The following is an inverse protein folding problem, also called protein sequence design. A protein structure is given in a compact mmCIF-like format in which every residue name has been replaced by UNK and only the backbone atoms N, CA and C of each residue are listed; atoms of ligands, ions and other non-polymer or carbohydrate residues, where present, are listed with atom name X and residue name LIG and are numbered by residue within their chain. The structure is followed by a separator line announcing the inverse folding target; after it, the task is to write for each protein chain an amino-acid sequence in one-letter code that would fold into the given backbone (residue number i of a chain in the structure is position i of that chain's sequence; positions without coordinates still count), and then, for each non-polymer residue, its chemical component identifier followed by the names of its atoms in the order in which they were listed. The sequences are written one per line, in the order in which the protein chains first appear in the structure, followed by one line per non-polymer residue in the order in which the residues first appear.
data_IF_966406208104
#
_entry.id   IF_966406208104
#
_cell.length_a   1.000
_cell.length_b   1.000
_cell.length_c   1.000
_cell.angle_alpha   90.00
_cell.angle_beta   90.00
_cell.angle_gamma   90.00
#
_symmetry.space_group_name_H-M   'P 1'
#
loop_
_entity.id
_entity.type
_entity.pdbx_description
1 polymer ?
#
# COMPACT_ATOMS: atom_id res chain seq x y z
N UNK A 1 9.51 -1.31 -36.20
CA UNK A 1 10.69 -0.90 -36.33
C UNK A 1 10.82 -0.61 -34.39
N UNK A 2 9.96 0.42 -34.09
CA UNK A 2 10.42 1.08 -32.83
C UNK A 2 9.96 -0.09 -31.54
N UNK A 3 9.07 -1.04 -31.28
CA UNK A 3 8.60 -2.10 -30.91
C UNK A 3 9.87 -2.98 -30.48
N UNK A 4 10.62 -3.50 -31.34
CA UNK A 4 11.61 -4.88 -31.63
C UNK A 4 12.76 -3.90 -30.67
N UNK A 5 12.93 -2.41 -31.07
CA UNK A 5 14.17 -1.31 -30.34
C UNK A 5 13.75 -1.09 -28.81
N UNK A 6 12.43 -1.10 -28.46
CA UNK A 6 12.43 -1.15 -27.03
C UNK A 6 12.54 -2.17 -26.20
N UNK A 7 11.77 -3.83 -27.22
CA UNK A 7 12.11 -5.20 -26.25
C UNK A 7 13.61 -4.73 -26.10
N UNK A 8 14.27 -5.13 -26.87
CA UNK A 8 15.70 -5.26 -27.01
C UNK A 8 16.40 -4.30 -26.31
N UNK A 9 16.06 -3.40 -25.97
CA UNK A 9 16.56 -2.48 -24.44
C UNK A 9 15.99 -2.53 -23.21
N UNK A 10 14.84 -3.02 -23.27
CA UNK A 10 14.24 -3.85 -22.16
C UNK A 10 14.81 -4.97 -21.82
N UNK A 11 14.98 -5.83 -22.71
CA UNK A 11 16.14 -7.19 -22.65
C UNK A 11 17.76 -7.11 -21.96
N UNK A 12 17.95 -5.78 -22.48
CA UNK A 12 19.46 -5.53 -22.07
C UNK A 12 19.65 -4.75 -20.65
N UNK A 13 18.30 -4.13 -20.04
CA UNK A 13 18.37 -3.56 -18.95
C UNK A 13 18.07 -4.72 -17.68
N UNK A 14 17.01 -5.77 -18.61
CA UNK A 14 16.92 -7.40 -17.37
C UNK A 14 18.38 -7.77 -17.20
N UNK A 15 19.40 -7.98 -18.51
CA UNK A 15 20.56 -8.66 -18.63
C UNK A 15 21.49 -7.84 -17.86
N UNK A 16 21.50 -6.61 -17.83
CA UNK A 16 22.32 -5.83 -16.96
C UNK A 16 22.02 -5.61 -15.81
N UNK A 17 20.69 -5.81 -14.75
CA UNK A 17 20.19 -6.22 -13.63
C UNK A 17 20.64 -7.41 -12.96
N UNK A 18 20.53 -8.24 -14.06
CA UNK A 18 21.15 -9.74 -13.41
C UNK A 18 22.56 -9.99 -12.87
N UNK A 19 23.56 -9.03 -14.21
CA UNK A 19 24.80 -9.37 -13.85
C UNK A 19 25.45 -8.39 -12.95
N UNK A 20 24.45 -7.17 -12.43
CA UNK A 20 25.04 -6.35 -11.15
C UNK A 20 24.68 -6.98 -9.57
N UNK A 21 24.38 -8.19 -9.74
CA UNK A 21 24.03 -9.07 -8.34
C UNK A 21 25.10 -9.20 -7.63
N UNK A 22 25.56 -8.44 -6.26
CA UNK A 22 26.99 -8.66 -5.71
C UNK A 22 26.99 -10.20 -5.74
N UNK A 23 27.36 -11.03 -6.31
CA UNK A 23 28.23 -12.43 -5.64
C UNK A 23 28.85 -12.14 -4.55
N UNK A 24 27.94 -12.09 -3.45
CA UNK A 24 28.35 -11.93 -2.02
C UNK A 24 28.97 -13.38 -1.97
N UNK A 25 30.08 -13.85 -1.71
CA UNK A 25 30.89 -15.08 -1.56
C UNK A 25 30.69 -15.27 0.18
N UNK A 26 29.49 -16.14 0.48
CA UNK A 26 29.66 -16.91 1.61
C UNK A 26 30.59 -17.02 2.30
N UNK A 27 31.67 -16.74 2.61
CA UNK A 27 32.80 -16.61 3.44
C UNK A 27 32.03 -17.68 5.21
N UNK A 28 31.80 -18.91 5.01
CA UNK A 28 31.57 -19.89 5.97
C UNK A 28 32.56 -19.79 7.17
N UNK A 29 32.42 -18.26 7.54
CA UNK A 29 33.25 -18.55 8.83
C UNK A 29 32.09 -19.28 10.19
N UNK A 30 32.06 -19.92 10.98
CA UNK A 30 31.80 -20.91 12.05
C UNK A 30 30.90 -19.49 12.50
N UNK A 31 29.49 -19.75 12.26
CA UNK A 31 28.78 -18.57 13.07
C UNK A 31 29.28 -18.32 15.00
N UNK A 32 29.57 -17.77 15.25
CA UNK A 32 29.45 -17.00 16.47
C UNK A 32 28.43 -16.91 16.85
N UNK A 33 27.24 -17.33 17.27
CA UNK A 33 25.99 -17.25 17.59
C UNK A 33 25.86 -15.56 17.37
N UNK A 34 24.53 -15.07 17.03
CA UNK A 34 24.04 -13.83 16.80
C UNK A 34 23.22 -13.67 18.23
N UNK A 35 22.92 -12.15 18.16
CA UNK A 35 22.57 -11.70 18.93
C UNK A 35 21.30 -10.34 18.15
N UNK A 36 20.28 -10.33 17.84
CA UNK A 36 19.36 -9.66 17.22
C UNK A 36 18.78 -8.44 18.39
N UNK A 37 19.20 -7.32 17.84
CA UNK A 37 19.14 -5.87 18.65
C UNK A 37 17.71 -5.24 18.02
N UNK A 38 16.72 -5.42 18.68
CA UNK A 38 15.64 -4.38 18.07
C UNK A 38 15.66 -2.73 18.83
N UNK A 39 16.02 -2.02 17.72
CA UNK A 39 15.94 -0.52 18.34
C UNK A 39 14.24 0.31 18.56
N UNK A 40 14.13 -0.40 19.34
CA UNK A 40 12.90 0.63 20.26
C UNK A 40 12.83 1.70 20.58
N UNK A 41 13.20 2.99 19.48
CA UNK A 41 12.94 4.05 19.90
C UNK A 41 11.80 4.96 18.98
N UNK A 42 10.67 4.10 19.26
CA UNK A 42 9.71 4.54 18.48
C UNK A 42 8.55 4.27 19.56
N UNK A 43 6.89 5.09 19.05
CA UNK A 43 5.83 5.03 19.96
C UNK A 43 5.07 3.58 19.80
N UNK A 44 4.44 2.70 19.99
CA UNK A 44 3.80 1.81 19.80
C UNK A 44 2.67 1.99 19.45
N UNK A 45 2.70 1.30 17.90
CA UNK A 45 2.18 1.29 16.48
C UNK A 45 2.09 0.09 15.67
N UNK A 46 1.36 0.29 14.91
CA UNK A 46 1.55 -0.90 13.82
C UNK A 46 2.78 -0.83 13.25
N UNK A 47 3.22 -0.32 13.16
CA UNK A 47 5.21 -0.22 12.75
C UNK A 47 5.84 -0.91 13.10
N UNK A 48 5.78 -0.49 13.85
CA UNK A 48 6.41 -1.15 15.61
C UNK A 48 6.91 -2.50 15.81
N UNK A 49 5.09 -2.58 16.05
CA UNK A 49 4.68 -4.34 16.11
C UNK A 49 5.17 -4.59 14.68
N UNK A 50 4.82 -4.30 13.45
CA UNK A 50 5.59 -5.34 12.48
C UNK A 50 7.02 -5.08 12.63
N UNK A 51 7.91 -4.71 13.01
CA UNK A 51 9.13 -4.39 12.95
C UNK A 51 9.61 -5.57 14.22
N UNK A 52 8.71 -5.68 15.19
CA UNK A 52 9.09 -6.65 16.30
C UNK A 52 8.58 -8.14 15.67
N UNK A 53 7.97 -8.33 14.94
CA UNK A 53 7.66 -9.34 14.22
C UNK A 53 9.00 -9.88 13.76
N UNK A 54 9.23 -9.03 12.75
CA UNK A 54 10.42 -9.33 11.34
C UNK A 54 11.85 -9.48 12.22
N UNK A 55 11.79 -9.12 13.50
CA UNK A 55 12.76 -9.46 14.21
C UNK A 55 12.66 -10.87 14.94
N UNK A 56 11.75 -11.26 15.55
CA UNK A 56 11.43 -12.03 15.95
C UNK A 56 11.83 -13.92 15.02
N UNK A 57 11.19 -13.05 13.74
CA UNK A 57 11.22 -14.30 12.68
C UNK A 57 12.88 -14.05 12.18
N UNK A 58 13.53 -12.70 12.11
CA UNK A 58 15.21 -12.89 11.97
C UNK A 58 15.51 -13.38 12.80
N UNK A 59 15.49 -13.88 14.26
CA UNK A 59 16.25 -14.38 15.14
C UNK A 59 15.96 -15.71 15.19
N UNK A 60 14.55 -16.42 14.64
CA UNK A 60 14.35 -17.52 14.54
C UNK A 60 15.54 -18.11 13.26
N UNK A 61 15.28 -18.14 12.13
CA UNK A 61 15.97 -17.94 11.25
C UNK A 61 17.34 -18.18 10.71
N UNK A 62 17.92 -17.22 11.84
CA UNK A 62 19.63 -16.85 12.54
C UNK A 62 20.15 -17.84 13.17
N UNK A 63 18.58 -18.34 14.24
CA UNK A 63 19.57 -19.34 15.15
C UNK A 63 19.54 -18.04 16.55
N UNK A 64 19.47 -17.24 16.50
CA UNK A 64 20.04 -15.97 17.36
C UNK A 64 20.47 -16.73 18.85
N UNK A 65 21.24 -16.53 19.67
CA UNK A 65 21.50 -16.48 20.84
C UNK A 65 20.24 -15.60 22.48
N UNK A 66 20.04 -14.68 21.27
CA UNK A 66 18.99 -13.76 21.94
C UNK A 66 18.43 -12.44 21.31
N UNK A 67 17.53 -12.04 22.24
CA UNK A 67 16.83 -11.22 21.27
C UNK A 67 16.83 -9.63 22.27
N UNK A 68 17.21 -8.51 22.00
CA UNK A 68 17.73 -7.38 23.04
C UNK A 68 16.99 -6.40 22.14
N UNK A 69 15.72 -6.02 23.49
CA UNK A 69 14.96 -4.80 22.94
C UNK A 69 15.80 -3.44 23.66
N UNK A 70 16.20 -2.82 22.52
CA UNK A 70 16.45 -1.49 23.18
C UNK A 70 15.53 -0.79 23.72
N UNK A 71 14.85 -0.14 24.62
CA UNK A 71 13.47 0.65 24.43
C UNK A 71 13.69 1.82 25.06
N UNK A 72 13.24 2.88 23.73
CA UNK A 72 12.70 4.09 24.22
C UNK A 72 11.42 4.52 24.14
N UNK A 73 10.34 4.35 24.29
CA UNK A 73 9.28 4.27 23.98
C UNK A 73 8.04 5.12 25.00
N UNK A 74 7.40 6.14 24.62
CA UNK A 74 6.47 7.24 25.71
C UNK A 74 5.14 5.69 25.68
N UNK A 75 4.95 4.76 24.97
CA UNK A 75 3.69 3.63 24.47
C UNK A 75 3.07 3.92 23.50
N UNK A 76 1.70 3.21 23.22
CA UNK A 76 0.75 3.73 22.22
C UNK A 76 0.40 2.90 22.41
N UNK A 77 -0.69 2.03 20.91
CA UNK A 77 -1.91 1.45 20.86
C UNK A 77 -2.03 0.39 22.10
N UNK A 78 -2.69 -0.43 22.51
CA UNK A 78 -2.96 -1.58 23.20
C UNK A 78 -3.13 -2.73 22.46
N UNK A 79 -3.98 -2.72 21.44
CA UNK A 79 -3.47 -3.76 20.24
C UNK A 79 -2.35 -4.34 19.72
N UNK A 80 -1.46 -3.07 19.66
CA UNK A 80 0.14 -3.31 18.75
C UNK A 80 0.97 -3.92 20.33
N UNK A 81 0.09 -3.33 21.16
CA UNK A 81 1.06 -3.71 22.77
C UNK A 81 1.45 -5.32 22.91
N UNK A 82 -0.25 -5.46 22.49
CA UNK A 82 -0.27 -6.85 23.08
C UNK A 82 0.32 -8.08 21.68
N UNK A 83 0.02 -7.49 20.89
CA UNK A 83 0.86 -8.08 19.40
C UNK A 83 2.35 -8.52 19.61
N UNK A 84 3.13 -7.43 19.94
CA UNK A 84 4.60 -7.46 20.43
C UNK A 84 4.53 -8.02 22.06
N UNK A 85 3.78 -8.34 22.45
CA UNK A 85 4.24 -9.05 23.68
C UNK A 85 3.93 -10.49 23.21
N UNK A 86 3.02 -11.33 22.53
CA UNK A 86 2.79 -12.32 22.04
C UNK A 86 4.04 -13.15 21.15
N UNK A 87 4.52 -11.94 19.97
CA UNK A 87 5.42 -11.95 19.48
C UNK A 87 6.77 -12.53 20.60
N UNK A 88 7.23 -12.09 21.23
CA UNK A 88 8.02 -12.20 22.53
C UNK A 88 8.18 -13.41 22.95
N UNK A 89 6.52 -13.87 23.68
CA UNK A 89 5.98 -14.88 24.47
C UNK A 89 6.61 -16.09 23.19
N UNK A 90 6.07 -15.92 21.80
CA UNK A 90 6.80 -16.90 21.21
C UNK A 90 8.14 -17.35 20.73
N UNK A 91 8.91 -16.19 20.84
CA UNK A 91 10.21 -16.20 21.07
C UNK A 91 10.79 -17.27 21.92
N UNK A 92 10.50 -16.91 23.27
CA UNK A 92 10.57 -17.24 24.53
C UNK A 92 10.62 -18.71 24.63
N UNK A 93 9.29 -19.09 23.84
CA UNK A 93 8.61 -20.81 23.78
C UNK A 93 9.78 -21.20 22.92
N UNK A 94 10.18 -20.76 21.93
CA UNK A 94 11.24 -21.56 20.59
C UNK A 94 12.44 -21.38 21.54
N UNK A 95 12.66 -21.08 22.69
CA UNK A 95 14.05 -20.95 23.40
C UNK A 95 15.02 -20.12 23.04
N UNK A 96 14.53 -18.93 22.34
CA UNK A 96 14.80 -17.87 22.27
C UNK A 96 14.79 -16.70 23.40
N UNK A 97 15.70 -16.15 24.37
CA UNK A 97 15.86 -15.25 25.82
C UNK A 97 15.75 -14.05 24.79
N UNK A 98 14.55 -13.26 25.51
CA UNK A 98 14.33 -12.19 24.73
C UNK A 98 14.82 -11.21 26.12
N UNK A 99 15.37 -9.89 25.87
CA UNK A 99 16.20 -8.92 26.97
C UNK A 99 15.37 -7.59 26.55
N UNK A 100 15.12 -6.61 27.61
CA UNK A 100 14.66 -5.52 27.51
C UNK A 100 15.91 -4.30 28.07
N UNK A 101 16.33 -3.16 27.13
CA UNK A 101 17.52 -2.42 27.81
C UNK A 101 17.08 -1.47 27.72
N UNK A 102 16.70 -0.30 28.84
CA UNK A 102 16.34 0.82 28.80
C UNK A 102 17.68 1.51 28.71
N UNK A 103 18.25 2.76 27.52
CA UNK A 103 19.52 3.32 27.38
C UNK A 103 19.00 4.55 28.09
N UNK A 104 20.38 5.53 28.71
CA UNK A 104 20.43 6.36 29.19
C UNK A 104 19.55 7.57 28.76
N UNK A 105 18.82 8.08 29.36
CA UNK A 105 17.44 9.08 28.93
C UNK A 105 16.16 8.75 28.15
N UNK A 106 16.44 7.33 28.16
CA UNK A 106 15.01 6.28 27.69
C UNK A 106 13.85 6.38 28.81
N UNK A 107 12.82 5.48 28.08
CA UNK A 107 11.65 5.28 28.84
C UNK A 107 11.22 3.93 28.60
N UNK A 108 10.68 3.36 29.04
CA UNK A 108 9.45 2.20 29.06
C UNK A 108 8.12 2.36 29.56
N UNK A 109 7.16 3.32 28.78
CA UNK A 109 6.50 4.23 29.74
C UNK A 109 5.07 3.44 28.83
N UNK A 110 3.82 3.26 29.69
CA UNK A 110 2.47 2.65 29.38
C UNK A 110 2.51 1.85 28.29
N UNK A 111 2.48 1.38 26.66
CA UNK A 111 2.30 0.09 26.70
C UNK A 111 4.01 -0.57 26.68
N UNK A 112 4.59 0.32 26.44
CA UNK A 112 6.56 -0.15 26.80
C UNK A 112 6.95 -0.66 28.14
N UNK A 113 5.97 -0.73 28.87
CA UNK A 113 6.35 -1.44 30.60
C UNK A 113 5.38 -2.63 30.38
N UNK A 114 4.35 -2.82 29.64
CA UNK A 114 4.19 -4.30 29.57
C UNK A 114 5.03 -5.13 28.35
N UNK A 115 5.83 -4.51 27.31
CA UNK A 115 6.47 -5.30 26.53
C UNK A 115 7.65 -5.24 27.37
N UNK A 116 8.39 -4.54 28.24
CA UNK A 116 9.77 -4.69 28.97
C UNK A 116 9.71 -6.06 30.12
N UNK A 117 7.56 -5.59 30.80
CA UNK A 117 7.57 -6.77 31.71
C UNK A 117 7.37 -8.60 31.16
N UNK A 118 6.66 -8.52 29.74
CA UNK A 118 6.90 -9.69 29.09
C UNK A 118 8.68 -10.20 29.00
N UNK A 119 9.82 -9.58 29.34
CA UNK A 119 10.81 -10.13 28.32
C UNK A 119 11.76 -10.89 29.86
N UNK A 120 12.68 -12.16 29.15
CA UNK A 120 13.14 -12.83 30.85
C UNK A 120 13.81 -11.98 31.76
N UNK A 121 14.17 -11.08 30.88
CA UNK A 121 15.31 -9.76 32.34
C UNK A 121 15.08 -8.38 31.59
N UNK A 122 15.30 -7.54 32.53
CA UNK A 122 15.30 -6.21 32.20
C UNK A 122 16.18 -5.39 32.92
N UNK A 123 16.83 -4.69 32.28
CA UNK A 123 18.00 -3.63 32.53
C UNK A 123 17.74 -2.18 32.43
N UNK A 124 17.88 -1.35 33.31
CA UNK A 124 17.55 0.34 32.82
C UNK A 124 18.82 1.05 33.49
N UNK A 125 19.05 1.98 32.61
CA UNK A 125 20.18 3.02 32.87
C UNK A 125 19.39 3.74 33.76
N UNK A 126 21.18 4.51 34.57
CA UNK A 126 20.59 5.52 35.20
C UNK A 126 19.59 6.41 35.14
N UNK A 127 18.80 7.84 35.47
CA UNK A 127 17.93 8.73 34.24
C UNK A 127 16.76 8.23 33.66
N UNK A 128 16.20 6.59 33.84
CA UNK A 128 14.99 6.05 33.24
C UNK A 128 14.21 5.99 33.86
N UNK A 129 13.11 5.60 33.31
CA UNK A 129 11.88 5.07 34.10
C UNK A 129 10.95 4.06 33.51
N UNK A 130 10.39 3.21 34.11
CA UNK A 130 9.27 2.07 34.03
C UNK A 130 7.92 2.57 34.34
N UNK A 131 6.84 2.47 33.56
CA UNK A 131 5.70 3.17 33.52
C UNK A 131 5.01 4.71 33.40
N UNK A 132 4.19 5.15 33.78
CA UNK A 132 2.88 4.49 34.42
C UNK A 132 2.51 3.74 33.23
N UNK A 133 1.38 3.40 33.66
CA UNK A 133 1.03 2.19 32.63
C UNK A 133 -0.53 1.57 32.80
N UNK A 134 -1.23 3.13 33.45
CA UNK A 134 -2.89 2.92 33.48
C UNK A 134 -3.16 3.18 31.89
N UNK A 135 -4.17 2.35 31.32
CA UNK A 135 -4.80 2.43 29.79
C UNK A 135 -5.79 3.35 29.92
N UNK A 136 -5.76 4.07 29.22
CA UNK A 136 -7.14 4.96 28.82
C UNK A 136 -7.84 5.34 27.21
N UNK A 137 -8.95 4.59 27.67
CA UNK A 137 -10.05 4.20 25.91
C UNK A 137 -10.78 6.00 25.68
N UNK A 138 -10.46 6.36 25.12
CA UNK A 138 -10.39 7.54 24.44
C UNK A 138 -11.47 7.47 23.49
N UNK A 139 -12.93 8.33 24.19
CA UNK A 139 -14.49 8.17 23.88
C UNK A 139 -15.26 7.39 24.66
N UNK A 140 -14.36 6.26 25.39
CA UNK A 140 -15.00 5.54 26.17
C UNK A 140 -15.95 5.93 27.21
N UNK A 141 -16.70 5.22 28.12
CA UNK A 141 -17.77 5.50 29.08
C UNK A 141 -16.93 5.28 30.45
N UNK A 142 -17.14 5.24 31.56
CA UNK A 142 -16.03 4.99 32.68
C UNK A 142 -16.26 3.55 33.17
N UNK A 143 -17.38 2.75 32.06
CA UNK A 143 -17.57 1.48 32.75
C UNK A 143 -16.53 0.77 31.73
N UNK A 144 -16.34 0.98 30.54
CA UNK A 144 -15.71 0.38 29.93
C UNK A 144 -14.50 0.85 30.32
N UNK A 145 -13.65 2.07 30.78
CA UNK A 145 -12.46 2.62 31.15
C UNK A 145 -12.30 1.34 32.26
N UNK A 146 -13.20 1.15 33.22
CA UNK A 146 -12.37 0.74 34.52
C UNK A 146 -12.48 -0.73 33.74
N UNK A 147 -13.05 -1.56 33.09
CA UNK A 147 -13.45 -2.89 32.60
C UNK A 147 -11.77 -2.97 31.44
N UNK A 148 -11.22 -2.33 30.85
CA UNK A 148 -10.12 -2.44 30.54
C UNK A 148 -8.83 -2.26 31.96
N UNK A 149 -9.19 -1.65 32.56
CA UNK A 149 -8.06 -0.94 33.45
C UNK A 149 -7.86 -2.59 34.24
N UNK A 150 -9.09 -2.86 34.45
CA UNK A 150 -9.26 -4.21 35.36
C UNK A 150 -8.40 -5.49 34.73
N UNK A 151 -8.93 -5.42 33.23
CA UNK A 151 -8.31 -6.41 32.34
C UNK A 151 -6.95 -5.98 32.43
N UNK A 152 -6.01 -5.03 32.52
CA UNK A 152 -4.61 -4.54 32.68
C UNK A 152 -4.21 -4.90 33.51
N UNK A 153 -4.68 -4.41 34.45
CA UNK A 153 -4.09 -5.22 35.71
C UNK A 153 -3.65 -6.43 36.04
N UNK A 154 -4.63 -7.27 36.11
CA UNK A 154 -4.46 -8.91 35.90
C UNK A 154 -3.06 -9.40 34.86
N UNK A 155 -3.61 -8.66 33.61
CA UNK A 155 -1.99 -9.15 32.33
C UNK A 155 -0.90 -8.25 32.82
N UNK A 156 -0.82 -7.30 33.92
CA UNK A 156 0.18 -6.84 34.21
C UNK A 156 1.18 -7.75 34.95
N UNK A 157 0.35 -8.20 36.47
CA UNK A 157 0.39 -9.18 37.05
C UNK A 157 1.04 -10.58 36.69
N UNK A 158 0.07 -11.07 36.04
CA UNK A 158 0.35 -11.93 34.77
C UNK A 158 1.76 -12.52 34.23
N UNK A 159 2.36 -11.28 34.00
CA UNK A 159 3.55 -10.85 33.37
C UNK A 159 4.88 -10.94 34.36
N UNK A 160 4.27 -10.04 35.36
CA UNK A 160 5.10 -10.21 36.44
C UNK A 160 5.30 -11.17 37.30
N UNK A 161 4.39 -12.35 37.78
CA UNK A 161 4.35 -13.59 37.89
C UNK A 161 5.13 -14.45 37.24
N UNK A 162 4.93 -14.70 35.75
CA UNK A 162 6.07 -15.58 35.02
C UNK A 162 7.47 -15.47 35.32
N UNK A 163 8.04 -14.26 35.53
CA UNK A 163 9.04 -13.67 35.43
C UNK A 163 9.64 -13.79 37.43
N UNK A 164 9.16 -13.48 38.19
CA UNK A 164 8.97 -13.49 39.80
C UNK A 164 9.55 -12.20 39.80
N UNK A 165 8.48 -11.19 39.49
CA UNK A 165 8.38 -9.65 39.21
C UNK A 165 7.11 -9.49 40.84
N UNK A 166 8.09 -8.16 41.28
CA UNK A 166 7.24 -7.91 42.12
C UNK A 166 5.08 -7.75 41.59
N UNK A 167 4.37 -8.49 41.55
CA UNK A 167 2.74 -8.17 41.07
C UNK A 167 1.89 -6.66 41.73
N UNK A 168 2.58 -6.69 43.00
CA UNK A 168 2.01 -5.04 43.89
C UNK A 168 2.62 -4.18 43.15
N UNK A 169 4.14 -4.66 43.30
CA UNK A 169 4.69 -3.18 42.35
C UNK A 169 4.34 -2.52 41.10
N UNK A 170 4.10 -4.13 40.45
CA UNK A 170 3.51 -3.44 38.80
C UNK A 170 2.01 -3.06 38.57
N UNK A 171 1.14 -3.24 39.54
CA UNK A 171 -0.20 -3.42 40.15
C UNK A 171 -0.19 -1.78 39.82
N UNK A 172 0.94 -1.26 41.12
CA UNK A 172 0.29 0.31 41.34
C UNK A 172 0.90 1.06 40.17
N UNK A 173 1.72 0.27 39.06
CA UNK A 173 1.60 0.99 37.88
C UNK A 173 0.77 1.29 36.97
N UNK A 174 -0.18 0.44 36.84
CA UNK A 174 -1.75 0.66 36.37
C UNK A 174 -2.58 1.48 36.82
N UNK A 175 -3.14 1.58 38.68
CA UNK A 175 -4.35 1.34 39.37
C UNK A 175 -3.69 3.13 39.99
N UNK A 176 -2.23 3.42 39.79
CA UNK A 176 -2.22 4.76 40.42
C UNK A 176 -1.07 5.43 39.49
N UNK A 177 -1.52 5.23 38.69
CA UNK A 177 -1.27 6.11 36.65
C UNK A 177 0.90 6.23 37.94
N UNK A 178 1.63 5.21 37.92
CA UNK A 178 2.72 5.17 39.04
C UNK A 178 3.64 4.81 38.48
N UNK A 179 5.44 5.91 37.54
CA UNK A 179 6.49 5.29 37.14
C UNK A 179 7.47 4.90 38.45
N UNK A 180 8.35 4.24 37.84
CA UNK A 180 9.63 3.90 38.99
C UNK A 180 10.47 3.98 38.26
N UNK A 181 11.85 4.81 39.07
CA UNK A 181 13.12 5.22 38.74
C UNK A 181 13.81 3.97 38.38
N UNK A 182 14.36 3.76 37.23
CA UNK A 182 15.53 2.28 37.28
C UNK A 182 15.81 2.16 39.30
N UNK A 183 16.32 3.13 39.71
CA UNK A 183 16.35 2.40 41.16
C UNK A 183 15.63 1.80 41.68
N UNK A 184 14.44 2.67 41.98
CA UNK A 184 12.89 2.36 42.33
C UNK A 184 12.44 0.43 41.71
N UNK A 185 12.72 1.10 40.46
CA UNK A 185 12.00 -0.58 39.98
C UNK A 185 13.27 -1.81 40.07
N UNK A 186 14.33 -1.25 40.47
CA UNK A 186 15.29 -2.46 41.21
C UNK A 186 15.14 -2.75 42.51
N UNK A 187 14.87 -1.59 43.45
CA UNK A 187 14.81 -1.82 44.64
C UNK A 187 13.46 -2.45 44.96
N UNK A 188 12.34 -2.27 44.08
CA UNK A 188 11.13 -2.84 44.60
C UNK A 188 10.77 -4.55 43.62
N UNK A 189 11.87 -4.92 42.56
CA UNK A 189 12.24 -6.09 42.32
C UNK A 189 11.05 -6.41 40.74
N UNK A 190 11.27 -4.72 40.62
CA UNK A 190 10.30 -5.11 39.26
C UNK A 190 11.22 -5.37 37.83
N UNK A 191 12.87 -4.50 38.23
CA UNK A 191 13.89 -5.30 37.01
C UNK A 191 15.16 -5.58 37.43
N UNK A 192 15.84 -6.44 36.97
CA UNK A 192 16.57 -7.09 36.81
C UNK A 192 18.00 -6.69 37.59
N UNK A 193 18.59 -5.27 36.85
CA UNK A 193 19.70 -4.63 36.97
C UNK A 193 19.42 -3.41 36.36
N UNK A 194 20.68 -2.44 37.05
CA UNK A 194 21.04 -0.71 36.55
C UNK A 194 22.49 -1.20 35.57
N UNK A 195 22.29 -0.88 34.71
CA UNK A 195 23.97 -0.68 33.47
C UNK A 195 24.05 0.72 32.63
N UNK A 196 24.44 1.62 33.09
CA UNK A 196 24.35 2.98 31.77
C UNK A 196 25.17 2.61 30.87
N UNK A 197 25.69 1.91 30.52
CA UNK A 197 26.10 1.13 29.02
C UNK A 197 25.21 0.14 28.51
N UNK A 198 24.59 -0.20 26.95
CA UNK A 198 24.55 -1.14 26.56
C UNK A 198 25.52 -2.44 26.71
N UNK A 199 26.51 -2.19 26.90
CA UNK A 199 27.73 -2.98 26.50
C UNK A 199 27.76 -3.51 27.91
N UNK A 200 27.38 -2.85 28.97
CA UNK A 200 27.27 -3.87 30.46
C UNK A 200 25.87 -4.50 30.65
N UNK A 201 25.08 -4.36 30.09
CA UNK A 201 23.55 -5.02 29.94
C UNK A 201 24.17 -6.09 29.21
N UNK A 202 24.69 -6.13 28.00
CA UNK A 202 24.62 -7.43 27.57
C UNK A 202 26.18 -8.41 28.26
N UNK A 203 26.97 -7.96 29.09
CA UNK A 203 27.93 -8.60 29.74
C UNK A 203 27.14 -9.15 31.02
N UNK A 204 26.19 -8.63 31.56
CA UNK A 204 25.40 -9.19 32.94
C UNK A 204 24.48 -10.37 32.19
N UNK A 205 23.95 -10.49 31.16
CA UNK A 205 23.24 -11.25 30.14
C UNK A 205 23.91 -12.45 29.50
N UNK A 206 25.48 -12.09 29.64
CA UNK A 206 26.45 -13.26 28.85
C UNK A 206 26.58 -13.44 27.41
N UNK A 207 25.92 -11.72 26.73
CA UNK A 207 25.92 -12.31 25.71
C UNK A 207 26.66 -11.24 24.92
N UNK A 208 27.63 -10.47 25.60
CA UNK A 208 28.62 -9.43 24.52
C UNK A 208 29.62 -9.60 23.84
N UNK A 209 29.80 -11.15 23.93
CA UNK A 209 30.77 -11.57 22.86
C UNK A 209 30.26 -12.02 21.63
N UNK A 210 28.73 -11.92 21.01
CA UNK A 210 28.18 -12.41 20.16
C UNK A 210 28.07 -10.95 18.83
N UNK A 211 27.60 -11.48 17.58
CA UNK A 211 27.73 -10.54 16.72
C UNK A 211 26.46 -10.24 16.78
N UNK A 212 26.38 -8.42 16.71
CA UNK A 212 24.81 -8.09 17.11
C UNK A 212 24.43 -7.76 15.30
N UNK A 213 22.98 -8.38 15.24
CA UNK A 213 22.29 -7.77 14.40
C UNK A 213 21.36 -6.72 14.88
N UNK A 214 21.30 -5.48 14.27
CA UNK A 214 20.40 -4.57 14.21
C UNK A 214 19.16 -4.28 13.45
N UNK A 215 17.80 -4.25 14.18
CA UNK A 215 16.88 -4.07 13.21
C UNK A 215 15.77 -2.82 13.82
N UNK A 216 15.83 -2.18 13.02
CA UNK A 216 15.10 -1.20 12.76
C UNK A 216 13.91 -0.55 11.46
N UNK A 217 13.21 0.25 12.14
CA UNK A 217 12.33 0.23 11.03
C UNK A 217 12.50 0.96 9.33
N UNK A 218 11.89 0.08 8.85
CA UNK A 218 12.30 -0.15 7.43
C UNK A 218 10.87 1.05 6.81
N UNK A 219 11.49 1.07 5.17
CA UNK A 219 10.25 2.12 4.79
C UNK A 219 8.83 2.06 4.75
N UNK A 220 8.87 0.57 4.89
CA UNK A 220 7.30 0.27 4.86
C UNK A 220 6.94 -0.01 6.36
N UNK A 221 7.42 -0.40 7.62
CA UNK A 221 7.42 -0.20 8.59
C UNK A 221 6.77 1.53 9.05
N UNK A 222 8.04 1.72 8.51
CA UNK A 222 7.35 3.73 8.98
C UNK A 222 6.30 4.36 8.49
N UNK A 223 6.16 4.09 6.92
CA UNK A 223 4.89 4.06 6.36
C UNK A 223 3.95 3.55 6.87
N UNK A 224 3.77 2.77 7.63
CA UNK A 224 2.43 1.92 8.40
C UNK A 224 2.50 2.84 9.76
N UNK A 225 3.71 3.10 10.71
CA UNK A 225 3.47 4.31 11.52
C UNK A 225 2.75 5.47 11.31
N UNK A 226 3.42 5.83 10.34
CA UNK A 226 2.57 7.46 9.85
C UNK A 226 1.03 6.69 9.40
N UNK A 227 0.62 5.75 8.78
CA UNK A 227 -0.81 5.85 8.91
C UNK A 227 -1.41 5.78 9.80
N UNK A 228 -0.89 5.21 11.12
CA UNK A 228 -1.37 4.73 12.27
C UNK A 228 -1.56 5.84 13.31
N UNK A 229 -1.13 7.67 12.70
CA UNK A 229 -0.71 8.37 13.62
C UNK A 229 -2.03 9.06 13.27
N UNK A 230 -2.48 9.78 14.07
CA UNK A 230 -4.32 10.18 14.46
C UNK A 230 -3.93 11.79 13.72
N UNK A 231 -2.78 12.54 14.03
CA UNK A 231 -2.49 13.75 13.44
C UNK A 231 -2.29 13.62 11.97
N UNK A 232 -1.80 12.49 11.34
CA UNK A 232 -1.72 12.59 9.76
C UNK A 232 -3.24 12.38 8.98
N UNK A 233 -3.47 11.29 9.95
CA UNK A 233 -5.17 11.14 10.00
C UNK A 233 -5.97 12.40 9.68
N UNK A 234 -5.95 12.90 10.63
CA UNK A 234 -6.39 14.65 10.80
C UNK A 234 -6.62 15.17 9.31
N UNK A 235 -5.40 14.82 9.07
CA UNK A 235 -4.24 16.02 8.05
C UNK A 235 -4.88 15.47 6.26
N UNK A 236 -4.54 14.13 6.92
CA UNK A 236 -5.31 13.35 5.26
C UNK A 236 -7.24 13.80 4.90
N UNK A 237 -7.52 13.73 6.07
CA UNK A 237 -8.85 13.75 5.69
C UNK A 237 -9.52 15.27 5.72
N UNK A 238 -8.50 16.47 6.26
CA UNK A 238 -8.75 18.15 6.10
C UNK A 238 -8.33 18.04 4.40
N UNK A 239 -7.05 17.76 4.22
CA UNK A 239 -6.55 18.41 2.59
C UNK A 239 -7.29 16.96 1.46
N UNK A 240 -7.91 15.79 2.37
CA UNK A 240 -8.99 15.05 1.21
C UNK A 240 -10.22 15.89 0.86
N UNK A 241 -10.61 16.57 1.59
CA UNK A 241 -12.30 17.26 1.81
C UNK A 241 -11.94 18.73 1.16
N UNK A 242 -10.90 19.60 1.27
CA UNK A 242 -10.32 20.87 0.45
C UNK A 242 -9.93 20.17 -0.75
N UNK A 243 -9.01 19.32 -1.28
CA UNK A 243 -9.02 18.73 -2.97
C UNK A 243 -10.45 18.01 -3.62
N UNK A 244 -11.37 17.83 -3.00
CA UNK A 244 -12.80 18.00 -3.40
C UNK A 244 -13.46 19.33 -3.83
N UNK A 245 -13.33 19.85 -2.78
CA UNK A 245 -14.26 21.18 -3.01
C UNK A 245 -13.03 22.09 -3.99
N UNK A 246 -11.74 21.69 -4.20
CA UNK A 246 -11.16 22.93 -5.20
C UNK A 246 -11.72 22.10 -6.54
N UNK A 247 -11.93 20.65 -6.61
CA UNK A 247 -12.39 20.25 -7.89
C UNK A 247 -13.88 20.33 -8.27
N UNK A 248 -14.78 20.80 -7.16
CA UNK A 248 -16.05 21.24 -7.55
C UNK A 248 -15.75 22.51 -7.92
N UNK A 249 -15.00 23.42 -7.76
CA UNK A 249 -14.91 24.93 -8.34
C UNK A 249 -13.88 24.57 -9.51
N UNK A 250 -13.28 24.18 -10.19
CA UNK A 250 -12.32 23.48 -10.88
C UNK A 250 -12.72 22.29 -11.53
N UNK A 251 -13.03 22.29 -12.71
CA UNK A 251 -13.73 20.52 -13.26
C UNK A 251 -12.51 19.93 -14.14
N UNK A 252 -10.74 19.26 -12.77
CA UNK A 252 -9.93 18.63 -13.34
C UNK A 252 -10.21 17.22 -12.54
N UNK A 253 -11.30 16.98 -12.01
CA UNK A 253 -11.81 15.43 -11.93
C UNK A 253 -10.31 14.49 -10.87
N UNK A 254 -8.85 15.12 -11.14
CA UNK A 254 -8.23 14.25 -11.05
C UNK A 254 -7.84 15.12 -9.23
N UNK A 255 -8.31 15.86 -8.91
CA UNK A 255 -8.11 16.80 -7.50
C UNK A 255 -9.08 15.63 -6.32
N UNK A 256 -10.60 15.85 -6.56
CA UNK A 256 -11.61 14.75 -6.68
C UNK A 256 -11.10 13.48 -6.02
N UNK A 257 -10.37 12.87 -7.33
CA UNK A 257 -9.86 11.39 -6.88
C UNK A 257 -8.94 11.31 -5.62
N UNK A 258 -7.82 12.06 -5.33
CA UNK A 258 -6.58 12.38 -4.89
C UNK A 258 -7.51 12.61 -3.51
N UNK A 259 -8.71 13.13 -3.49
CA UNK A 259 -9.19 13.99 -2.27
C UNK A 259 -9.84 12.82 -1.45
N UNK A 260 -10.79 11.71 -2.59
CA UNK A 260 -11.22 10.75 -1.91
C UNK A 260 -10.03 9.63 -0.94
N UNK A 261 -9.10 9.35 -1.40
CA UNK A 261 -8.51 8.94 -1.70
C UNK A 261 -7.62 9.35 0.14
N UNK A 262 -7.62 10.43 -0.09
CA UNK A 262 -6.64 10.69 1.46
C UNK A 262 -7.93 10.64 2.11
N UNK A 263 -9.05 11.34 2.27
CA UNK A 263 -10.25 11.03 3.02
C UNK A 263 -9.81 9.66 3.50
N UNK A 264 -10.12 8.58 2.99
CA UNK A 264 -10.70 7.53 3.50
C UNK A 264 -8.76 6.84 3.91
N UNK A 265 -7.71 6.95 3.49
CA UNK A 265 -6.43 6.97 4.39
C UNK A 265 -6.54 7.42 5.85
N UNK A 266 -7.48 8.54 5.67
CA UNK A 266 -7.21 9.64 7.27
C UNK A 266 -8.35 8.39 8.07
N UNK A 267 -9.31 8.13 7.08
CA UNK A 267 -10.26 7.08 8.05
C UNK A 267 -9.61 5.79 9.04
N UNK A 268 -9.16 5.65 7.84
CA UNK A 268 -8.27 4.33 8.08
C UNK A 268 -7.30 4.04 9.04
N UNK A 269 -6.35 5.14 8.67
CA UNK A 269 -5.49 5.35 10.19
C UNK A 269 -5.79 5.72 11.56
N UNK A 270 -7.29 6.57 11.72
CA UNK A 270 -7.93 7.14 13.00
C UNK A 270 -8.69 5.61 13.50
N UNK A 271 -8.58 4.69 12.60
CA UNK A 271 -8.85 2.92 13.13
C UNK A 271 -10.36 3.16 13.07
N UNK A 272 -11.11 4.33 12.61
CA UNK A 272 -12.58 4.34 12.74
C UNK A 272 -13.39 3.09 11.93
N UNK A 273 -12.67 2.60 10.88
CA UNK A 273 -12.40 1.15 10.40
C UNK A 273 -11.80 0.31 10.63
N UNK A 274 -12.43 -0.65 11.12
CA UNK A 274 -11.55 -1.62 11.95
C UNK A 274 -11.57 -3.33 10.63
N UNK A 275 -10.68 -2.61 9.31
CA UNK A 275 -10.70 -3.36 7.95
C UNK A 275 -9.38 -3.44 7.93
N UNK A 276 -9.20 -4.65 6.62
CA UNK A 276 -7.92 -4.74 6.20
C UNK A 276 -7.19 -3.59 5.53
N UNK A 277 -6.68 -2.65 5.57
CA UNK A 277 -5.63 -1.32 5.29
C UNK A 277 -5.54 -1.67 3.85
N UNK A 278 -5.16 -2.74 3.13
CA UNK A 278 -5.11 -3.08 2.16
C UNK A 278 -6.20 -3.09 1.13
N UNK A 279 -7.18 -3.80 1.60
CA UNK A 279 -8.97 -3.67 1.26
C UNK A 279 -9.47 -2.38 1.15
N UNK A 280 -9.40 -1.64 2.10
CA UNK A 280 -9.94 0.04 2.02
C UNK A 280 -8.69 0.19 0.54
N UNK A 281 -7.65 0.31 1.02
CA UNK A 281 -7.29 0.95 -0.20
C UNK A 281 -7.09 1.17 -1.71
N UNK A 282 -7.55 -0.66 -1.99
CA UNK A 282 -7.82 -1.01 -3.04
C UNK A 282 -9.10 -0.08 -3.38
N UNK A 283 -9.90 -0.56 -2.57
CA UNK A 283 -11.48 0.43 -2.88
C UNK A 283 -11.29 1.47 -3.11
N UNK A 284 -10.56 2.55 -2.83
CA UNK A 284 -10.11 3.96 -2.75
C UNK A 284 -9.29 3.38 -3.98
N UNK A 285 -8.39 3.49 -4.36
CA UNK A 285 -7.86 3.41 -6.04
C UNK A 285 -8.71 2.65 -7.34
N UNK A 286 -9.42 2.09 -6.52
CA UNK A 286 -10.65 1.46 -7.73
C UNK A 286 -11.62 2.68 -7.90
N UNK A 287 -11.85 3.50 -6.51
CA UNK A 287 -12.91 4.10 -6.66
C UNK A 287 -12.53 5.68 -7.41
N UNK A 288 -11.35 5.79 -7.57
CA UNK A 288 -10.34 7.15 -8.08
C UNK A 288 -10.28 6.69 -9.31
N UNK A 289 -10.53 5.91 -9.71
CA UNK A 289 -9.93 5.25 -11.02
C UNK A 289 -11.48 5.05 -12.09
N UNK A 290 -12.13 5.57 -11.01
CA UNK A 290 -13.57 5.36 -11.98
C UNK A 290 -14.18 6.78 -11.71
N UNK A 291 -13.81 7.29 -10.99
CA UNK A 291 -13.99 8.85 -11.09
C UNK A 291 -13.19 9.43 -12.28
N UNK A 292 -11.87 8.83 -12.68
CA UNK A 292 -11.69 9.66 -13.68
C UNK A 292 -12.13 9.42 -15.46
N UNK A 293 -12.93 7.87 -15.44
CA UNK A 293 -14.00 7.87 -16.26
C UNK A 293 -15.13 8.80 -16.73
N UNK A 294 -15.29 9.88 -15.88
CA UNK A 294 -16.63 10.51 -15.87
C UNK A 294 -16.25 12.04 -17.21
N UNK A 295 -14.74 11.75 -17.17
CA UNK A 295 -14.54 12.75 -18.15
C UNK A 295 -13.67 11.60 -19.72
N UNK A 296 -13.37 10.74 -19.60
CA UNK A 296 -12.67 10.08 -20.20
C UNK A 296 -14.65 9.16 -21.70
N UNK A 297 -14.79 9.06 -20.94
CA UNK A 297 -16.10 8.91 -21.35
C UNK A 297 -16.07 7.09 -22.44
N UNK A 298 -15.28 6.41 -22.01
CA UNK A 298 -15.08 4.99 -23.14
C UNK A 298 -15.52 3.78 -21.54
N UNK A 299 -15.77 3.88 -20.36
CA UNK A 299 -16.56 3.00 -19.83
C UNK A 299 -15.39 1.81 -18.71
N UNK A 300 -13.43 2.13 -19.26
CA UNK A 300 -12.87 1.36 -19.21
C UNK A 300 -12.12 1.67 -17.94
N UNK A 301 -11.80 3.03 -17.61
CA UNK A 301 -11.65 3.01 -15.96
C UNK A 301 -12.74 2.57 -15.10
N UNK A 302 -13.61 3.01 -15.71
CA UNK A 302 -14.88 2.46 -14.77
C UNK A 302 -14.83 0.89 -14.34
N UNK A 303 -14.86 -0.11 -15.31
CA UNK A 303 -14.67 -1.13 -15.07
C UNK A 303 -13.32 -1.96 -14.69
N UNK A 304 -12.11 -1.46 -15.26
CA UNK A 304 -10.88 -1.38 -13.80
C UNK A 304 -10.88 -0.85 -12.79
N UNK A 305 -11.39 0.07 -12.01
CA UNK A 305 -11.46 0.78 -11.05
C UNK A 305 -12.26 -0.11 -10.32
N UNK A 306 -13.27 -0.26 -11.09
CA UNK A 306 -14.71 -1.59 -9.82
C UNK A 306 -14.45 -2.85 -10.00
N UNK A 307 -12.82 -3.28 -10.69
CA UNK A 307 -11.88 -4.74 -10.15
C UNK A 307 -10.95 -4.47 -8.89
N UNK A 308 -10.10 -3.26 -9.07
CA UNK A 308 -9.31 -2.87 -8.22
C UNK A 308 -10.38 -3.02 -6.71
N UNK A 309 -11.77 -1.95 -6.98
CA UNK A 309 -12.59 -1.92 -5.36
C UNK A 309 -13.23 -3.22 -5.35
N UNK A 310 -13.53 -4.15 -6.33
CA UNK A 310 -13.88 -5.24 -5.81
C UNK A 310 -13.44 -6.56 -4.93
N UNK A 311 -12.36 -6.66 -5.83
CA UNK A 311 -10.95 -7.20 -5.08
C UNK A 311 -10.55 -6.58 -3.34
N UNK A 312 -10.21 -5.10 -3.26
CA UNK A 312 -10.60 -4.25 -1.86
C UNK A 312 -11.52 -4.95 -1.23
N UNK A 313 -12.75 -5.01 -1.68
CA UNK A 313 -13.91 -5.49 -0.61
C UNK A 313 -13.78 -7.28 -0.61
N UNK A 314 -13.20 -7.91 -1.13
CA UNK A 314 -12.93 -9.12 -1.54
C UNK A 314 -11.73 -9.52 0.01
N UNK A 315 -10.91 -8.38 0.06
CA UNK A 315 -9.59 -8.80 0.95
C UNK A 315 -10.19 -8.07 2.15
N UNK A 316 -11.62 -7.38 2.46
CA UNK A 316 -11.92 -7.09 3.42
C UNK A 316 -13.08 -8.29 4.34
N UNK A 317 -13.18 -9.03 3.31
CA UNK A 317 -14.72 -9.74 3.71
C UNK A 317 -13.74 -11.12 4.13
N UNK A 318 -12.42 -10.96 3.71
CA UNK A 318 -11.79 -12.54 4.34
C UNK A 318 -11.35 -12.11 5.26
N UNK A 319 -11.76 -10.79 6.22
CA UNK A 319 -11.36 -10.56 6.93
C UNK A 319 -9.89 -11.41 7.88
N UNK A 320 -8.65 -11.40 6.83
CA UNK A 320 -7.82 -11.93 6.93
C UNK A 320 -7.22 -11.34 8.35
N UNK A 321 -6.73 -11.03 9.37
CA UNK A 321 -6.02 -11.12 10.00
C UNK A 321 -4.53 -10.89 9.74
N UNK A 322 -3.91 -10.18 9.76
CA UNK A 322 -2.53 -10.47 9.74
C UNK A 322 -1.79 -11.30 11.32
N UNK A 323 -2.38 -12.28 11.08
CA UNK A 323 -2.00 -13.57 11.90
C UNK A 323 -1.72 -14.72 10.62
N UNK A 324 -0.28 -14.83 11.03
CA UNK A 324 0.60 -15.72 10.50
C UNK A 324 0.83 -17.17 11.33
N UNK A 325 -0.58 -18.01 11.60
CA UNK A 325 -0.64 -18.81 11.96
C UNK A 325 -0.28 -20.01 11.26
N UNK A 326 1.07 -20.46 12.07
CA UNK A 326 1.90 -21.59 11.70
C UNK A 326 0.98 -23.35 11.83
N UNK A 327 0.36 -23.15 10.43
CA UNK A 327 0.33 -24.83 10.01
C UNK A 327 0.75 -25.02 8.74
N UNK A 328 1.61 -26.22 8.81
CA UNK A 328 2.17 -26.11 7.59
C UNK A 328 1.16 -27.24 6.92
N UNK A 329 1.26 -27.20 5.86
CA UNK A 329 0.38 -27.85 4.49
C UNK A 329 -0.92 -27.64 4.32
N UNK A 330 -1.06 -26.43 3.90
CA UNK A 330 -2.82 -25.88 2.55
C UNK A 330 -1.92 -25.28 1.64
N UNK A 331 -2.14 -25.21 0.56
CA UNK A 331 -1.66 -24.58 -0.92
C UNK A 331 -1.93 -22.65 -0.81
N UNK A 332 -1.28 -22.03 0.30
CA UNK A 332 -1.91 -20.93 0.34
C UNK A 332 -1.63 -19.66 -0.76
N UNK A 333 -1.20 -20.48 -1.74
CA UNK A 333 -0.70 -19.51 -2.93
C UNK A 333 -1.77 -19.73 -4.38
N UNK A 334 -2.70 -20.82 -4.28
CA UNK A 334 -3.42 -21.17 -5.44
C UNK A 334 -4.48 -20.23 -5.22
N UNK A 335 -5.09 -19.62 -4.67
CA UNK A 335 -6.08 -18.38 -4.65
C UNK A 335 -5.50 -16.98 -5.25
N UNK A 336 -4.35 -16.97 -4.61
CA UNK A 336 -3.78 -15.78 -5.33
C UNK A 336 -3.03 -16.01 -6.61
N UNK A 337 -2.29 -17.02 -6.90
CA UNK A 337 -2.20 -17.59 -8.49
C UNK A 337 -3.15 -17.33 -9.32
N UNK A 338 -4.42 -18.08 -8.65
CA UNK A 338 -6.03 -17.72 -9.79
C UNK A 338 -6.03 -16.16 -10.00
N UNK A 339 -5.93 -15.75 -8.72
CA UNK A 339 -6.56 -14.20 -8.89
C UNK A 339 -5.52 -13.78 -10.04
N UNK A 340 -4.07 -13.75 -10.01
CA UNK A 340 -3.26 -13.31 -10.64
C UNK A 340 -3.39 -13.41 -12.41
N UNK A 341 -3.79 -14.86 -12.64
CA UNK A 341 -4.15 -15.37 -13.37
C UNK A 341 -5.34 -14.96 -14.29
N UNK A 342 -6.43 -14.81 -13.33
CA UNK A 342 -7.56 -14.85 -14.06
C UNK A 342 -7.80 -12.49 -14.37
N UNK A 343 -6.89 -11.93 -13.51
CA UNK A 343 -6.48 -10.68 -13.80
C UNK A 343 -6.16 -10.23 -15.03
N UNK A 344 -5.09 -11.07 -14.76
CA UNK A 344 -3.68 -11.20 -16.21
C UNK A 344 -4.85 -11.49 -17.86
N UNK A 345 -5.61 -12.45 -17.67
CA UNK A 345 -6.30 -13.03 -18.62
C UNK A 345 -7.89 -12.40 -18.55
N UNK A 346 -8.17 -11.22 -18.46
CA UNK A 346 -8.76 -9.88 -18.06
C UNK A 346 -8.29 -9.19 -18.81
N UNK A 347 -7.04 -8.50 -18.27
CA UNK A 347 -6.48 -7.48 -19.10
C UNK A 347 -6.36 -8.04 -20.72
N UNK A 348 -5.40 -9.10 -20.37
CA UNK A 348 -5.16 -9.95 -21.96
C UNK A 348 -6.05 -9.54 -23.32
N UNK A 349 -7.94 -10.07 -23.05
CA UNK A 349 -8.48 -10.18 -23.62
C UNK A 349 -8.64 -8.36 -23.76
N UNK A 350 -8.90 -7.81 -22.62
CA UNK A 350 -9.15 -6.54 -23.18
C UNK A 350 -8.44 -5.59 -23.85
N UNK A 351 -6.72 -5.78 -23.86
CA UNK A 351 -5.72 -5.41 -24.68
C UNK A 351 -5.91 -5.62 -26.21
N UNK A 352 -6.27 -7.36 -25.72
CA UNK A 352 -6.68 -8.19 -27.35
C UNK A 352 -7.66 -7.22 -28.42
N UNK A 353 -9.21 -7.03 -27.32
CA UNK A 353 -10.27 -6.08 -27.99
C UNK A 353 -9.84 -4.80 -28.13
N UNK A 354 -9.12 -3.93 -27.37
CA UNK A 354 -8.92 -2.69 -27.83
C UNK A 354 -7.75 -2.22 -29.18
N UNK A 355 -6.76 -3.63 -29.07
CA UNK A 355 -6.35 -3.60 -30.46
C UNK A 355 -6.72 -4.44 -31.83
N UNK A 356 -7.97 -5.17 -31.38
CA UNK A 356 -8.66 -5.03 -32.70
C UNK A 356 -8.95 -4.61 -33.82
N UNK A 357 -9.95 -3.06 -33.14
CA UNK A 357 -10.68 -2.06 -33.77
C UNK A 357 -9.31 -1.03 -34.54
N UNK A 358 -8.19 -0.95 -33.78
CA UNK A 358 -7.39 -0.10 -34.14
C UNK A 358 -6.59 -1.01 -35.48
N UNK A 359 -6.58 -2.04 -35.89
CA UNK A 359 -6.51 -2.64 -37.44
C UNK A 359 -7.70 -2.19 -38.18
N UNK A 360 -9.06 -1.75 -37.49
CA UNK A 360 -9.91 -1.83 -38.35
C UNK A 360 -10.48 -0.01 -38.88
N UNK A 361 -10.23 0.49 -38.39
CA UNK A 361 -10.56 2.21 -39.14
C UNK A 361 -10.06 2.32 -40.42
N UNK A 362 -11.29 2.81 -41.05
CA UNK A 362 -10.87 3.61 -42.11
C UNK A 362 -11.03 4.70 -42.33
N UNK A 363 -9.77 5.37 -42.68
CA UNK A 363 -9.37 7.08 -42.63
C UNK A 363 -10.24 7.82 -42.73
N UNK A 364 -10.58 8.63 -41.42
CA UNK A 364 -11.32 9.42 -41.09
C UNK A 364 -10.95 10.90 -41.66
N UNK A 365 -9.80 10.88 -42.45
CA UNK A 365 -9.19 12.17 -42.97
C UNK A 365 -8.57 11.89 -43.94
N UNK A 366 -8.94 12.72 -45.16
CA UNK A 366 -8.30 12.30 -46.21
C UNK A 366 -9.26 12.53 -47.46
N UNK A 367 -9.17 12.75 -48.67
CA UNK A 367 -9.90 13.19 -49.85
C UNK A 367 -10.89 11.65 -50.28
N UNK A 368 -10.81 10.88 -49.63
CA UNK A 368 -11.60 9.20 -49.46
C UNK A 368 -12.73 9.53 -48.53
N UNK A 369 -12.63 10.46 -47.83
CA UNK A 369 -14.02 11.43 -47.14
C UNK A 369 -15.18 11.48 -47.80
N UNK A 370 -15.10 12.30 -48.59
CA UNK A 370 -15.79 12.69 -50.12
C UNK A 370 -16.70 11.66 -50.52
N UNK A 371 -16.04 10.93 -50.43
CA UNK A 371 -16.98 8.99 -51.30
C UNK A 371 -18.74 8.82 -50.48
N UNK A 372 -19.10 9.30 -51.30
CA UNK A 372 -20.68 9.16 -51.57
C UNK A 372 -21.44 10.93 -50.94
N UNK A 373 -20.68 11.48 -50.65
CA UNK A 373 -21.26 12.96 -50.74
C UNK A 373 -21.87 13.60 -52.26
N UNK A 374 -22.66 14.31 -51.77
CA UNK A 374 -23.67 15.44 -53.26
C UNK A 374 -22.77 16.57 -53.19
N UNK A 375 -22.45 17.26 -54.55
CA UNK A 375 -22.20 18.21 -54.77
C UNK A 375 -22.85 18.42 -55.71
N UNK A 376 -22.64 19.64 -56.79
CA UNK A 376 -22.94 20.66 -57.92
C UNK A 376 -22.06 20.40 -58.64
N UNK A 377 -21.78 20.05 -59.62
CA UNK A 377 -21.71 20.91 -61.40
C UNK A 377 -20.85 22.02 -61.67
N UNK A 378 -20.13 22.56 -61.83
CA UNK A 378 -19.62 24.10 -61.73
C UNK A 378 -19.68 24.42 -63.47
N UNK A 379 -19.39 23.03 -64.08
CA UNK A 379 -19.10 23.46 -65.17
C UNK A 379 -19.78 21.98 -66.05
N UNK A 380 -20.03 22.05 -67.42
CA UNK A 380 -19.99 20.65 -68.07
C UNK A 380 -19.09 19.90 -67.87
N UNK A 381 -19.50 18.43 -67.22
CA UNK A 381 -18.28 17.40 -67.01
C UNK A 381 -18.42 16.73 -68.72
N UNK A 382 -17.48 16.62 -69.27
CA UNK A 382 -17.01 15.47 -70.36
C UNK A 382 -15.82 15.24 -71.13
N UNK A 383 -15.26 14.74 -70.41
CA UNK A 383 -15.53 13.74 -68.93
C UNK A 383 -15.16 14.72 -67.99
N UNK A 384 -14.60 15.66 -68.06
CA UNK A 384 -13.71 16.31 -67.13
C UNK A 384 -14.39 18.06 -66.92
N UNK A 385 -14.43 18.22 -65.60
CA UNK A 385 -15.29 19.67 -65.20
C UNK A 385 -14.70 20.10 -63.81
N UNK A 386 -15.36 20.85 -63.64
CA UNK A 386 -15.37 21.14 -62.00
C UNK A 386 -16.49 21.18 -61.12
N UNK A 387 -16.60 20.49 -59.78
CA UNK A 387 -17.71 20.38 -58.98
C UNK A 387 -17.42 21.12 -58.10
N UNK A 388 -18.33 21.53 -56.92
CA UNK A 388 -18.33 22.17 -55.83
C UNK A 388 -19.24 20.75 -54.66
N UNK A 389 -18.38 20.44 -53.90
CA UNK A 389 -18.41 19.22 -52.57
C UNK A 389 -17.99 19.70 -51.14
N UNK A 390 -18.92 19.92 -50.31
CA UNK A 390 -19.05 20.58 -48.87
C UNK A 390 -18.27 21.94 -49.33
N UNK A 391 -18.51 22.58 -50.12
CA UNK A 391 -18.82 24.32 -50.21
C UNK A 391 -16.88 24.42 -50.99
N UNK A 392 -16.33 23.61 -51.12
CA UNK A 392 -14.88 23.19 -52.07
C UNK A 392 -15.06 22.96 -53.67
N UNK A 393 -14.19 23.93 -54.19
CA UNK A 393 -14.56 23.14 -55.25
C UNK A 393 -13.37 22.63 -55.77
N UNK A 394 -13.36 21.31 -56.77
CA UNK A 394 -12.83 20.36 -57.13
C UNK A 394 -12.70 19.98 -58.47
N UNK A 395 -11.90 19.67 -58.68
CA UNK A 395 -11.32 18.80 -60.39
C UNK A 395 -12.11 17.49 -60.30
N UNK A 396 -12.95 17.34 -60.95
CA UNK A 396 -14.35 16.03 -61.46
C UNK A 396 -14.12 15.58 -62.68
N UNK A 397 -14.28 14.24 -62.64
CA UNK A 397 -14.22 13.49 -64.23
C UNK A 397 -15.86 12.54 -64.00
N UNK A 398 -16.95 12.77 -64.90
CA UNK A 398 -17.68 11.90 -65.05
C UNK A 398 -17.47 10.23 -65.31
N UNK A 399 -18.13 9.70 -64.55
CA UNK A 399 -18.19 7.61 -64.03
C UNK A 399 -18.84 7.42 -65.54
N UNK A 400 -19.98 8.22 -65.80
CA UNK A 400 -20.54 7.70 -67.21
C UNK A 400 -21.64 9.02 -67.40
N UNK A 401 -21.65 9.12 -68.71
CA UNK A 401 -22.66 10.19 -69.48
C UNK A 401 -21.76 11.56 -69.72
N UNK A 402 -22.42 12.73 -70.12
CA UNK A 402 -22.22 13.65 -70.15
C UNK A 402 -23.16 14.72 -68.84
N UNK A 403 -22.48 15.41 -67.85
CA UNK A 403 -23.27 15.75 -66.68
C UNK A 403 -22.96 17.89 -66.83
N UNK A 404 -24.47 18.53 -67.21
CA UNK A 404 -24.55 19.39 -67.36
C UNK A 404 -23.85 20.25 -65.91
N UNK A 405 -23.28 21.99 -66.30
CA UNK A 405 -23.13 22.54 -65.49
C UNK A 405 -24.74 22.83 -64.41
N UNK A 406 -24.65 22.80 -63.16
CA UNK A 406 -25.82 22.94 -62.40
C UNK A 406 -26.64 21.36 -61.78
N UNK A 407 -25.91 20.67 -62.48
CA UNK A 407 -26.73 19.43 -62.42
C UNK A 407 -25.76 18.85 -60.74
N UNK A 408 -27.09 17.91 -59.90
CA UNK A 408 -25.99 17.42 -58.90
C UNK A 408 -26.10 16.30 -58.75
N UNK A 409 -24.48 15.32 -58.40
CA UNK A 409 -23.66 14.72 -58.27
C UNK A 409 -22.93 14.29 -56.67
N UNK A 410 -22.77 13.59 -57.53
CA UNK A 410 -22.58 12.20 -56.09
C UNK A 410 -21.38 11.68 -56.33
N UNK A 411 -20.09 11.84 -55.26
CA UNK A 411 -19.14 11.22 -55.56
C UNK A 411 -18.58 9.85 -55.29
N UNK A 412 -18.14 8.98 -56.37
CA UNK A 412 -18.41 7.48 -56.37
C UNK A 412 -16.61 6.73 -55.95
N UNK A 413 -15.51 8.25 -56.38
CA UNK A 413 -14.47 7.65 -55.61
C UNK A 413 -13.51 8.90 -55.91
N UNK A 414 -12.46 9.18 -55.30
CA UNK A 414 -11.36 9.92 -55.06
C UNK A 414 -9.91 9.48 -55.83
N UNK A 415 -9.65 9.73 -57.52
CA UNK A 415 -8.07 10.17 -57.85
C UNK A 415 -7.68 11.23 -57.64
N UNK A 416 -6.45 10.93 -56.07
CA UNK A 416 -5.76 11.82 -56.39
C UNK A 416 -6.24 13.17 -55.65
N UNK A 417 -5.96 14.22 -56.62
CA UNK A 417 -6.84 15.59 -56.37
C UNK A 417 -8.03 15.61 -57.39
N UNK A 418 -8.41 14.16 -58.11
CA UNK A 418 -9.94 14.56 -58.79
C UNK A 418 -10.89 13.80 -58.18
N UNK A 419 -11.94 14.10 -58.06
CA UNK A 419 -13.39 13.06 -57.72
C UNK A 419 -13.92 12.55 -59.32
N UNK A 420 -14.44 11.14 -58.88
CA UNK A 420 -15.19 10.73 -59.55
C UNK A 420 -16.47 10.87 -59.68
N UNK A 421 -17.24 11.36 -60.13
CA UNK A 421 -18.73 11.47 -60.02
C UNK A 421 -19.85 11.25 -61.18
N UNK A 422 -21.08 10.76 -60.34
CA UNK A 422 -22.07 10.53 -61.11
C UNK A 422 -23.60 11.34 -61.18
N UNK A 423 -23.99 11.40 -62.09
CA UNK A 423 -25.76 12.32 -61.91
C UNK A 423 -26.29 11.53 -60.54
N UNK A 424 -26.83 12.30 -59.60
CA UNK A 424 -27.51 12.34 -58.60
C UNK A 424 -29.24 12.10 -59.32
N UNK A 425 -29.81 12.00 -60.32
CA UNK A 425 -30.95 11.94 -60.53
C UNK A 425 -31.27 11.12 -61.44
N UNK A 426 -30.54 9.42 -60.10
CA UNK A 426 -31.03 7.87 -60.85
C UNK A 426 -31.20 7.34 -59.28
N UNK A 427 -32.58 7.95 -59.15
CA UNK A 427 -32.99 6.50 -57.63
C UNK A 427 -32.94 5.50 -57.86
N UNK A 428 -31.80 4.81 -57.02
CA UNK A 428 -32.49 3.48 -56.23
C UNK A 428 -31.34 3.16 -55.10
N UNK A 429 -32.69 3.94 -53.88
CA UNK A 429 -31.88 3.59 -52.45
C UNK A 429 -32.07 2.02 -52.42
N UNK A 430 -30.96 0.99 -51.57
CA UNK A 430 -30.84 -0.10 -50.99
C UNK A 430 -31.23 -0.01 -49.56
N UNK A 431 -32.50 -0.89 -49.38
CA UNK A 431 -32.66 -1.36 -47.88
C UNK A 431 -32.04 -1.84 -47.37
#
# INVERSE_FOLDING_TARGET
MKLKLLLGLLLVTLAAFIAAAPLTHASSGQSSGQVVMVNFDVTVDLGSSTMVQRAVTTAELTHAKAIVIVMNTPGGYLSDMLNIVNYIEQAQADGIPVYTYVPPDGMAASAGSYIAMATNSIIMANGTFIGPSTPIVVGGTPLEQNHTEDAMIAFMEGLASRWGRNATAVEIMVVSDKAFTAQQALQYHIINGVANSLQQAMEDWGIANYTQVWVSENLYEQFLSVLTNPTVDGILMTLGFFLILIDLYHPTLALSAVGVVAIVLGLVGAEVVGASIIGITLILIGAAIMLLEVKMGHGFAMIAGAAVAALGVYLLALNIPYITTSAPTAPKYVLADVSIAVVGAVLGLYIRWIAAPMKRRKPMAGPESLIGDVGVALTDLSPAGEVKVQGIVWKARAASGNIKAGEQVRVVRVEGLTLIVEGASGESQPR
#
